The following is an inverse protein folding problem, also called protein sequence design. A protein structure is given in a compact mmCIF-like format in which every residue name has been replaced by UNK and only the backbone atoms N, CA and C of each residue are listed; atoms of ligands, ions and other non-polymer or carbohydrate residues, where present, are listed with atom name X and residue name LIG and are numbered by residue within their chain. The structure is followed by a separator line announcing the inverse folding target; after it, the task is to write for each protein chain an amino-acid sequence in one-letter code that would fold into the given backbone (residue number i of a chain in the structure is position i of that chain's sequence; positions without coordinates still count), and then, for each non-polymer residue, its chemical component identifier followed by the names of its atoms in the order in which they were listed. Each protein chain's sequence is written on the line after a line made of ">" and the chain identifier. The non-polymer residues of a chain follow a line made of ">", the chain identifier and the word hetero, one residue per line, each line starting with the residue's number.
data_IF_716128128751
#
_entry.id   IF_716128128751
#
_cell.length_a   1.000
_cell.length_b   1.000
_cell.length_c   1.000
_cell.angle_alpha   90.00
_cell.angle_beta   90.00
_cell.angle_gamma   90.00
#
_symmetry.space_group_name_H-M   'P 1'
#
loop_
_entity.id
_entity.type
_entity.pdbx_description
1 polymer ?
#
# COMPACT_ATOMS: atom_id res chain seq x y z
N UNK A 1 -12.34 25.77 -21.33
CA UNK A 1 -13.99 24.90 -20.96
C UNK A 1 -15.17 25.52 -22.51
N UNK A 2 -15.62 24.88 -23.14
CA UNK A 2 -16.44 25.20 -24.41
C UNK A 2 -17.94 25.55 -23.69
N UNK A 3 -18.89 26.60 -23.81
CA UNK A 3 -19.48 26.93 -23.46
C UNK A 3 -20.65 25.62 -23.73
N UNK A 4 -20.10 24.34 -23.85
CA UNK A 4 -20.87 22.88 -23.32
C UNK A 4 -20.07 22.08 -22.31
N UNK A 5 -19.51 22.91 -21.90
CA UNK A 5 -18.58 21.81 -20.56
C UNK A 5 -17.58 21.31 -21.04
N UNK A 6 -17.07 20.64 -22.55
CA UNK A 6 -16.02 19.95 -22.73
C UNK A 6 -14.55 20.51 -22.73
N UNK A 7 -13.84 19.88 -22.24
CA UNK A 7 -12.60 20.23 -22.06
C UNK A 7 -11.93 19.55 -23.58
N UNK A 8 -11.51 20.27 -24.98
CA UNK A 8 -10.33 19.67 -25.76
C UNK A 8 -8.96 19.77 -25.54
N UNK A 9 -8.72 18.66 -25.78
CA UNK A 9 -7.40 17.95 -25.52
C UNK A 9 -7.10 17.52 -26.82
N UNK A 10 -7.26 18.23 -28.31
CA UNK A 10 -6.80 17.80 -29.43
C UNK A 10 -5.30 18.77 -29.53
N UNK A 11 -4.36 18.35 -30.13
CA UNK A 11 -2.98 19.15 -30.62
C UNK A 11 -3.44 19.77 -31.86
N UNK A 12 -3.02 21.34 -31.86
CA UNK A 12 -3.58 22.58 -32.35
C UNK A 12 -4.47 23.24 -32.00
N UNK A 13 -5.60 23.01 -31.45
CA UNK A 13 -7.29 23.61 -30.55
C UNK A 13 -6.59 24.44 -29.58
N UNK A 14 -7.52 25.72 -29.64
CA UNK A 14 -7.77 26.71 -28.35
C UNK A 14 -7.62 26.29 -26.87
N UNK A 15 -8.24 24.97 -27.08
CA UNK A 15 -8.11 24.27 -25.60
C UNK A 15 -6.82 24.04 -25.14
N UNK A 16 -5.86 23.74 -25.85
CA UNK A 16 -4.49 23.44 -25.29
C UNK A 16 -3.75 24.96 -24.71
N UNK A 17 -4.03 25.69 -25.44
CA UNK A 17 -3.52 26.96 -24.77
C UNK A 17 -4.49 27.36 -23.30
N UNK A 18 -6.04 27.35 -23.41
CA UNK A 18 -6.25 27.71 -22.11
C UNK A 18 -5.88 26.56 -21.16
N UNK A 19 -5.66 24.98 -21.52
CA UNK A 19 -5.34 24.21 -20.44
C UNK A 19 -3.99 24.61 -19.99
N UNK A 20 -2.85 25.06 -20.88
CA UNK A 20 -2.19 25.28 -20.42
C UNK A 20 -1.66 26.76 -19.52
N UNK A 21 -2.33 27.73 -20.14
CA UNK A 21 -2.76 28.68 -18.94
C UNK A 21 -3.79 28.30 -17.55
N UNK A 22 -4.27 27.41 -17.56
CA UNK A 22 -4.78 26.97 -16.10
C UNK A 22 -3.93 26.28 -15.88
N UNK A 23 -3.37 25.52 -16.32
CA UNK A 23 -2.18 24.34 -15.78
C UNK A 23 -0.68 25.40 -15.11
N UNK A 24 -0.40 26.84 -16.11
CA UNK A 24 0.67 27.52 -15.50
C UNK A 24 -0.17 28.24 -14.62
N UNK A 25 -1.51 28.32 -14.03
CA UNK A 25 -1.93 29.42 -12.79
C UNK A 25 -1.96 28.44 -12.08
N UNK A 26 -2.23 27.37 -11.98
CA UNK A 26 -2.30 26.12 -10.89
C UNK A 26 -0.59 26.06 -10.37
N UNK A 27 0.10 26.09 -11.22
CA UNK A 27 1.66 25.75 -10.73
C UNK A 27 1.85 27.25 -10.00
N UNK A 28 1.43 28.38 -10.57
CA UNK A 28 2.22 29.98 -10.19
C UNK A 28 1.04 29.54 -8.91
N UNK A 29 0.24 29.54 -8.27
CA UNK A 29 -0.24 30.03 -7.40
C UNK A 29 -0.27 28.72 -6.22
N UNK A 30 -0.23 27.57 -6.59
CA UNK A 30 -0.38 26.68 -5.62
C UNK A 30 1.03 25.74 -5.53
N UNK A 31 2.17 26.11 -6.44
CA UNK A 31 3.33 25.26 -6.40
C UNK A 31 3.40 23.89 -6.03
N UNK A 32 4.45 23.61 -5.30
CA UNK A 32 4.91 22.25 -4.68
C UNK A 32 3.63 21.53 -3.89
N UNK A 33 2.67 22.44 -3.30
CA UNK A 33 1.33 22.31 -2.64
C UNK A 33 0.42 21.42 -3.84
N UNK A 34 0.33 21.51 -5.04
CA UNK A 34 -0.52 20.33 -5.69
C UNK A 34 0.52 18.92 -6.40
N UNK A 35 1.70 19.24 -5.91
CA UNK A 35 2.59 17.84 -5.88
C UNK A 35 2.60 17.03 -4.67
N UNK A 36 1.68 16.62 -4.82
CA UNK A 36 0.51 15.71 -3.39
C UNK A 36 1.15 14.50 -3.48
N UNK A 37 1.88 13.75 -2.94
CA UNK A 37 2.07 12.21 -3.50
C UNK A 37 0.50 11.42 -3.65
N UNK A 38 0.23 11.32 -4.42
CA UNK A 38 -1.83 10.83 -4.85
C UNK A 38 -0.95 9.30 -4.36
N UNK A 39 -0.57 8.43 -3.11
CA UNK A 39 -0.56 7.56 -3.28
C UNK A 39 -1.23 7.12 -2.03
N UNK A 40 -1.73 5.58 -1.96
CA UNK A 40 -1.94 5.29 -0.64
C UNK A 40 -0.54 4.41 0.39
N UNK A 41 -0.17 4.45 -0.40
CA UNK A 41 1.68 4.07 0.22
C UNK A 41 2.58 3.61 -0.04
N UNK A 42 3.56 2.53 0.19
CA UNK A 42 4.53 2.20 -0.86
C UNK A 42 4.56 0.91 -0.34
N UNK A 43 5.35 -0.25 -0.89
CA UNK A 43 6.18 -1.60 -0.51
C UNK A 43 7.49 -1.98 -0.81
N UNK A 44 8.22 -2.31 -0.50
CA UNK A 44 9.10 -3.31 -0.61
C UNK A 44 8.81 -4.61 -1.67
N UNK A 45 9.63 -4.72 -2.89
CA UNK A 45 9.75 -5.69 -3.61
C UNK A 45 10.70 -6.38 -4.14
N UNK A 46 10.86 -7.46 -4.68
CA UNK A 46 12.62 -8.20 -5.24
C UNK A 46 12.22 -8.21 -6.70
N UNK A 47 12.75 -7.66 -7.92
CA UNK A 47 12.82 -7.95 -8.92
C UNK A 47 14.17 -7.74 -9.35
N UNK A 48 14.44 -8.91 -9.86
CA UNK A 48 15.39 -9.59 -10.27
C UNK A 48 16.32 -9.85 -9.09
N UNK A 49 17.70 -9.22 -8.88
CA UNK A 49 18.53 -9.66 -7.40
C UNK A 49 18.43 -8.19 -6.85
N UNK A 50 17.50 -7.27 -7.21
CA UNK A 50 17.21 -6.04 -6.45
C UNK A 50 16.08 -5.67 -5.70
N UNK A 51 15.84 -5.40 -4.46
CA UNK A 51 14.77 -4.97 -3.66
C UNK A 51 14.54 -3.61 -4.30
N UNK A 52 13.54 -2.75 -4.54
CA UNK A 52 12.85 -1.66 -5.15
C UNK A 52 11.82 -1.07 -4.04
N UNK A 53 10.96 0.09 -4.77
CA UNK A 53 10.15 0.79 -3.84
C UNK A 53 9.17 0.78 -5.01
N UNK A 54 7.91 0.16 -4.56
CA UNK A 54 6.74 0.51 -5.44
C UNK A 54 5.82 1.20 -5.13
N UNK A 55 5.16 1.79 -5.76
CA UNK A 55 4.18 2.97 -5.57
C UNK A 55 2.49 2.10 -5.79
N UNK A 56 1.71 2.06 -4.74
CA UNK A 56 0.64 2.36 -4.74
C UNK A 56 -0.65 3.58 -5.09
N UNK A 57 -0.40 3.72 -6.20
CA UNK A 57 -1.15 5.07 -6.66
C UNK A 57 -2.42 5.42 -6.74
N UNK A 58 -2.91 6.46 -6.58
CA UNK A 58 -4.61 6.24 -6.14
C UNK A 58 -5.27 6.39 -7.49
N UNK A 59 -6.21 5.28 -7.41
CA UNK A 59 -6.69 5.36 -8.62
C UNK A 59 -8.75 5.62 -8.43
N UNK A 60 -8.50 7.13 -9.54
CA UNK A 60 -9.66 7.81 -9.35
C UNK A 60 -10.52 7.01 -10.95
N UNK A 61 -11.79 6.09 -10.42
CA UNK A 61 -12.72 6.00 -11.17
C UNK A 61 -12.25 4.49 -12.02
N UNK A 62 -12.49 3.95 -12.88
CA UNK A 62 -12.28 2.59 -13.50
C UNK A 62 -11.37 2.40 -14.14
N UNK A 63 -9.84 2.27 -13.66
CA UNK A 63 -8.24 1.68 -14.36
C UNK A 63 -8.55 0.18 -15.08
N UNK A 64 -8.31 -0.38 -16.08
CA UNK A 64 -7.42 -1.68 -16.03
C UNK A 64 -5.97 -1.69 -15.99
N UNK A 65 -5.83 -2.33 -15.21
CA UNK A 65 -4.72 -2.54 -14.80
C UNK A 65 -3.62 -3.80 -15.72
N UNK A 66 -2.68 -3.69 -16.00
CA UNK A 66 -2.07 -4.79 -16.90
C UNK A 66 -0.51 -4.61 -16.70
N UNK A 67 0.44 -5.62 -17.07
CA UNK A 67 2.03 -5.57 -17.03
C UNK A 67 2.79 -5.78 -17.89
N UNK A 68 3.51 -4.83 -18.52
CA UNK A 68 4.35 -4.53 -20.20
C UNK A 68 5.59 -4.31 -19.35
N UNK A 69 6.91 -5.13 -20.42
CA UNK A 69 7.82 -4.82 -19.73
C UNK A 69 8.46 -3.31 -20.19
N UNK A 70 7.84 -3.19 -21.71
CA UNK A 70 7.98 -1.84 -22.38
C UNK A 70 7.38 -0.76 -21.84
N UNK A 71 7.99 0.25 -20.40
CA UNK A 71 8.13 1.06 -19.21
C UNK A 71 7.45 2.32 -20.38
N UNK A 72 7.39 2.77 -21.54
CA UNK A 72 7.21 3.51 -22.02
C UNK A 72 5.92 3.59 -22.51
N UNK A 73 4.75 2.10 -22.36
CA UNK A 73 3.76 1.62 -22.75
C UNK A 73 3.07 2.08 -21.18
N UNK A 74 2.69 3.02 -21.20
CA UNK A 74 1.95 3.22 -19.27
C UNK A 74 0.77 3.47 -19.79
N UNK A 75 -0.14 2.80 -20.72
CA UNK A 75 -1.86 2.60 -20.70
C UNK A 75 -2.60 4.30 -21.31
N UNK A 76 -3.09 3.64 -21.57
CA UNK A 76 -4.36 5.19 -21.58
C UNK A 76 -4.96 5.46 -20.15
N UNK A 77 -4.97 7.29 -21.07
CA UNK A 77 -5.71 7.92 -19.99
C UNK A 77 -6.69 7.97 -20.70
N UNK A 78 -7.86 8.54 -19.55
CA UNK A 78 -9.48 8.43 -19.84
C UNK A 78 -9.19 9.90 -20.46
N UNK A 79 -9.88 10.02 -21.30
CA UNK A 79 -10.50 11.54 -22.52
C UNK A 79 -11.80 11.30 -22.37
N UNK A 80 -12.47 12.33 -21.66
CA UNK A 80 -14.07 12.56 -21.87
C UNK A 80 -14.40 12.66 -22.82
N UNK A 81 -15.60 11.80 -23.66
CA UNK A 81 -15.85 11.86 -25.00
C UNK A 81 -16.56 10.77 -25.38
N UNK A 82 -16.90 10.81 -26.89
CA UNK A 82 -17.95 9.38 -27.92
C UNK A 82 -16.33 8.64 -28.41
N UNK A 83 -15.81 9.28 -28.12
CA UNK A 83 -14.37 8.18 -28.10
C UNK A 83 -13.30 7.54 -27.63
N UNK A 84 -14.12 8.00 -25.88
CA UNK A 84 -13.13 7.76 -24.52
C UNK A 84 -12.74 6.25 -24.48
N UNK A 85 -11.20 6.15 -24.49
CA UNK A 85 -10.94 4.83 -24.30
C UNK A 85 -11.22 4.18 -23.06
N UNK A 86 -11.07 3.14 -22.73
CA UNK A 86 -11.28 2.77 -21.05
C UNK A 86 -9.46 3.62 -20.74
N UNK A 87 -9.73 3.62 -19.44
CA UNK A 87 -8.00 4.39 -18.65
C UNK A 87 -7.33 2.48 -18.30
N UNK A 88 -6.41 2.52 -18.85
CA UNK A 88 -5.23 1.61 -18.40
C UNK A 88 -4.01 1.71 -17.58
N UNK A 89 -3.57 1.46 -16.90
CA UNK A 89 -2.17 1.96 -16.37
C UNK A 89 -1.08 0.31 -16.06
N UNK A 90 -0.06 0.40 -16.78
CA UNK A 90 0.66 -0.40 -16.92
C UNK A 90 1.80 -0.68 -15.55
N UNK A 91 1.64 -1.33 -14.18
CA UNK A 91 1.49 -1.30 -13.29
C UNK A 91 2.66 -1.57 -12.97
N UNK A 92 4.04 -1.70 -13.98
CA UNK A 92 5.43 -2.14 -14.18
C UNK A 92 6.35 -0.88 -13.64
N UNK A 93 5.30 0.68 -14.24
CA UNK A 93 6.04 1.73 -13.89
C UNK A 93 5.68 2.39 -12.74
N UNK A 94 5.01 1.49 -11.85
CA UNK A 94 4.93 2.32 -10.71
C UNK A 94 6.62 1.27 -9.40
N UNK A 95 7.38 0.88 -10.30
CA UNK A 95 8.14 0.74 -9.60
C UNK A 95 9.38 2.06 -9.71
N UNK A 96 9.48 2.28 -8.70
CA UNK A 96 10.60 3.34 -8.11
C UNK A 96 11.82 3.68 -8.94
N UNK A 97 12.40 4.18 -10.13
CA UNK A 97 13.81 3.73 -11.04
C UNK A 97 14.34 2.44 -11.24
N UNK A 98 12.71 1.63 -11.33
CA UNK A 98 13.16 0.54 -12.58
C UNK A 98 13.33 1.35 -13.82
N UNK A 99 14.52 0.71 -14.85
CA UNK A 99 14.67 1.19 -16.40
C UNK A 99 14.70 0.39 -17.15
N UNK A 100 14.79 0.44 -18.33
CA UNK A 100 14.05 -0.07 -19.76
C UNK A 100 14.64 -1.43 -19.61
N UNK A 101 16.62 -1.31 -19.46
CA UNK A 101 17.18 -2.03 -19.38
C UNK A 101 17.05 -3.27 -18.53
N UNK A 102 16.56 -3.25 -17.17
CA UNK A 102 16.59 -3.94 -16.03
C UNK A 102 15.14 -4.68 -16.54
N UNK A 103 14.29 -4.02 -17.19
CA UNK A 103 12.49 -4.73 -17.31
C UNK A 103 13.09 -5.57 -18.43
N UNK A 104 13.17 -5.85 -19.00
CA UNK A 104 13.83 -6.33 -20.70
C UNK A 104 14.42 -7.57 -19.75
N UNK A 105 14.94 -7.46 -18.92
CA UNK A 105 15.80 -8.81 -18.39
C UNK A 105 15.13 -10.28 -16.99
N UNK A 106 13.65 -8.77 -17.10
CA UNK A 106 12.93 -9.85 -16.11
C UNK A 106 12.47 -11.13 -16.89
N UNK A 107 11.81 -11.89 -16.24
CA UNK A 107 11.55 -13.37 -16.88
C UNK A 107 10.06 -13.05 -16.50
N UNK A 108 9.37 -13.77 -17.72
CA UNK A 108 7.39 -14.18 -17.04
C UNK A 108 7.25 -14.50 -15.70
N UNK A 109 7.96 -15.35 -15.01
CA UNK A 109 7.39 -15.45 -13.97
C UNK A 109 7.97 -14.23 -12.89
N UNK A 110 8.52 -13.55 -13.11
CA UNK A 110 8.95 -12.36 -12.24
C UNK A 110 7.89 -11.30 -12.44
N UNK A 111 7.52 -11.29 -13.90
CA UNK A 111 6.14 -10.49 -14.29
C UNK A 111 5.06 -11.16 -13.59
N UNK A 112 4.67 -11.85 -13.15
CA UNK A 112 3.50 -12.49 -13.24
C UNK A 112 3.73 -12.69 -11.25
N UNK A 113 4.74 -13.05 -10.53
CA UNK A 113 4.76 -12.83 -9.28
C UNK A 113 4.97 -11.26 -9.01
N UNK A 114 5.25 -10.65 -9.48
CA UNK A 114 4.86 -8.71 -9.23
C UNK A 114 3.73 -8.59 -9.67
N UNK A 115 2.91 -8.83 -10.85
CA UNK A 115 1.65 -8.68 -10.61
C UNK A 115 0.69 -9.26 -9.35
N UNK A 116 0.92 -10.19 -9.21
CA UNK A 116 0.32 -11.02 -8.03
C UNK A 116 0.55 -9.81 -7.02
N UNK A 117 1.50 -9.58 -6.43
CA UNK A 117 2.06 -8.57 -5.39
C UNK A 117 1.54 -7.00 -5.69
N UNK A 118 1.65 -6.84 -6.23
CA UNK A 118 0.66 -5.01 -7.09
C UNK A 118 -0.29 -5.22 -6.83
N UNK A 119 -1.07 -6.43 -7.14
CA UNK A 119 -2.29 -6.39 -6.72
C UNK A 119 -2.93 -6.71 -5.30
N UNK A 120 -2.24 -7.26 -4.50
CA UNK A 120 -1.75 -7.63 -2.98
C UNK A 120 -1.69 -6.30 -2.17
N UNK A 121 -0.90 -5.47 -2.81
CA UNK A 121 -0.23 -4.52 -2.39
C UNK A 121 -1.35 -3.36 -2.22
N UNK A 122 -1.79 -3.31 -3.53
CA UNK A 122 -2.69 -1.97 -3.84
C UNK A 122 -4.57 -2.28 -3.21
N UNK A 123 -4.66 -3.23 -3.32
CA UNK A 123 -5.84 -3.59 -2.17
C UNK A 123 -5.43 -3.50 -0.61
N UNK A 124 -4.74 -4.06 -0.11
CA UNK A 124 -4.10 -3.40 1.10
C UNK A 124 -4.06 -2.04 1.57
N UNK A 125 -3.50 -1.73 1.13
CA UNK A 125 -2.92 -0.08 1.33
C UNK A 125 -4.17 0.45 0.75
N UNK A 126 -5.00 0.48 -0.05
CA UNK A 126 -6.06 1.06 -0.59
C UNK A 126 -7.46 0.92 0.64
N UNK A 127 -7.00 -0.08 1.40
CA UNK A 127 -8.14 -0.33 2.13
C UNK A 127 -7.71 -0.17 3.48
N UNK A 128 -6.23 0.19 3.99
CA UNK A 128 -5.81 0.54 5.23
C UNK A 128 -6.14 2.48 5.24
N UNK A 129 -5.89 3.07 3.95
CA UNK A 129 -6.14 4.24 3.80
C UNK A 129 -7.70 4.36 3.87
N UNK A 130 -9.05 3.67 2.94
CA UNK A 130 -9.93 4.49 3.35
C UNK A 130 -10.52 3.98 4.23
N UNK A 131 -10.71 2.49 4.55
CA UNK A 131 -11.71 2.12 5.58
C UNK A 131 -11.29 2.18 7.14
N UNK A 132 -9.88 1.97 7.36
CA UNK A 132 -9.46 1.96 8.93
C UNK A 132 -9.70 3.58 9.18
N UNK A 133 -10.67 3.58 10.49
CA UNK A 133 -10.60 4.91 11.03
C UNK A 133 -9.11 5.40 11.63
N UNK A 134 -8.81 7.03 11.77
CA UNK A 134 -8.05 7.80 11.84
C UNK A 134 -7.78 7.78 13.65
N UNK A 135 -7.82 6.60 14.08
CA UNK A 135 -7.67 6.23 15.93
C UNK A 135 -5.83 6.51 16.09
N UNK A 136 -5.35 6.21 17.36
CA UNK A 136 -4.16 6.85 17.06
C UNK A 136 -3.39 5.46 16.93
N UNK A 137 -4.34 4.07 17.74
CA UNK A 137 -2.85 3.10 17.51
C UNK A 137 -3.25 2.82 16.07
N UNK A 138 -4.11 2.99 15.49
CA UNK A 138 -4.13 2.87 13.94
C UNK A 138 -3.06 3.16 13.00
N UNK A 139 -3.07 5.47 13.56
CA UNK A 139 -2.49 5.81 12.66
C UNK A 139 -0.78 5.44 13.26
N UNK A 140 -0.62 5.04 14.08
CA UNK A 140 1.07 4.99 14.58
C UNK A 140 0.92 3.36 13.80
N UNK A 141 0.01 2.50 13.62
CA UNK A 141 0.26 0.99 12.86
C UNK A 141 1.03 1.87 11.22
N UNK A 142 -0.07 2.84 10.57
CA UNK A 142 0.09 3.17 9.62
C UNK A 142 1.75 3.86 9.24
N UNK A 143 1.88 4.57 10.31
CA UNK A 143 3.42 4.89 10.62
C UNK A 143 4.74 3.92 10.86
N UNK A 144 4.81 3.04 11.54
CA UNK A 144 5.22 1.54 11.53
C UNK A 144 5.00 1.08 10.35
N UNK A 145 4.47 0.74 9.53
CA UNK A 145 4.68 0.23 8.08
C UNK A 145 5.24 0.98 7.42
N UNK A 146 4.98 2.15 7.51
CA UNK A 146 6.02 3.28 6.61
C UNK A 146 7.54 2.94 6.70
N UNK A 147 7.42 3.53 7.93
CA UNK A 147 9.13 3.15 8.82
C UNK A 147 9.41 1.49 8.22
N UNK A 148 8.61 0.21 8.52
CA UNK A 148 9.05 -0.60 8.34
C UNK A 148 9.81 -0.53 6.51
N UNK A 149 8.66 -0.03 5.17
CA UNK A 149 8.89 -0.10 3.79
C UNK A 149 10.75 0.97 3.57
N UNK A 150 10.86 1.66 4.32
CA UNK A 150 11.85 2.65 4.45
C UNK A 150 12.86 1.58 4.95
N UNK A 151 12.58 1.10 5.95
CA UNK A 151 13.98 0.17 6.91
C UNK A 151 14.58 -0.43 5.63
N UNK A 152 13.38 -1.61 5.01
CA UNK A 152 13.63 -2.85 4.11
C UNK A 152 14.96 -1.85 2.49
N UNK A 153 14.36 -0.76 2.40
CA UNK A 153 14.97 0.13 1.26
C UNK A 153 16.32 0.50 1.83
N UNK A 154 16.56 1.08 2.94
CA UNK A 154 17.90 1.54 3.19
C UNK A 154 18.50 0.52 4.26
N UNK A 155 17.83 -0.80 3.76
CA UNK A 155 18.53 -2.13 4.40
C UNK A 155 19.12 -2.51 5.71
N UNK A 156 18.15 -1.76 6.67
CA UNK A 156 18.29 -1.89 7.96
C UNK A 156 17.21 -2.92 8.23
N UNK A 157 17.31 -3.97 8.06
CA UNK A 157 17.22 -5.30 8.03
C UNK A 157 16.05 -5.80 9.01
N UNK A 158 16.86 -5.08 10.77
CA UNK A 158 16.51 -5.66 12.25
C UNK A 158 15.10 -4.42 12.36
N UNK A 159 15.69 -3.45 12.00
CA UNK A 159 14.68 -2.64 12.12
C UNK A 159 13.24 -2.79 11.61
N UNK A 160 13.32 -2.72 10.42
CA UNK A 160 12.14 -3.20 9.02
C UNK A 160 11.46 -4.61 9.94
N UNK A 161 12.20 -5.21 10.35
CA UNK A 161 11.35 -6.71 10.77
C UNK A 161 10.58 -6.08 12.33
N UNK A 162 11.42 -5.45 13.21
CA UNK A 162 10.66 -5.12 14.33
C UNK A 162 9.03 -3.43 13.80
N UNK A 163 9.67 -2.86 13.17
CA UNK A 163 8.42 -1.53 12.45
C UNK A 163 7.05 -2.75 11.92
N UNK A 164 7.55 -3.92 11.19
CA UNK A 164 6.57 -4.46 11.21
C UNK A 164 5.68 -5.67 11.85
N UNK A 165 6.53 -5.82 12.90
CA UNK A 165 5.51 -6.40 13.75
C UNK A 165 4.71 -5.53 14.49
N UNK A 166 5.44 -4.09 14.55
CA UNK A 166 4.83 -2.95 15.47
C UNK A 166 3.40 -2.61 14.84
N UNK A 167 3.09 -2.32 13.04
CA UNK A 167 2.24 -2.21 12.05
C UNK A 167 0.95 -2.80 12.64
N UNK A 168 1.33 -4.52 12.93
CA UNK A 168 0.83 -5.54 12.82
C UNK A 168 -0.28 -5.60 14.36
N UNK A 169 0.84 -5.47 15.28
CA UNK A 169 0.63 -5.62 17.13
C UNK A 169 -0.80 -4.31 16.86
N UNK A 170 -0.19 -3.35 16.34
CA UNK A 170 -1.03 -1.75 16.80
C UNK A 170 -2.29 -1.97 15.99
N UNK A 171 -2.15 -1.98 14.86
CA UNK A 171 -3.37 -3.03 14.27
C UNK A 171 -4.58 -3.77 14.84
N UNK A 172 -4.10 -4.77 15.20
CA UNK A 172 -4.71 -6.37 15.76
C UNK A 172 -5.23 -5.19 17.11
N UNK A 173 -4.90 -4.23 18.13
CA UNK A 173 -5.49 -3.32 19.31
C UNK A 173 -6.21 -2.70 18.65
N UNK A 174 -5.83 -1.77 17.66
CA UNK A 174 -6.63 -0.44 16.91
C UNK A 174 -8.18 -1.04 17.11
N UNK A 175 -8.48 -2.58 16.20
CA UNK A 175 -9.62 -3.06 16.08
C UNK A 175 -10.39 -3.76 17.88
N UNK A 176 -9.20 -4.25 18.28
CA UNK A 176 -9.82 -4.44 19.50
C UNK A 176 -10.26 -3.26 20.47
N UNK A 177 -9.74 -2.49 20.26
CA UNK A 177 -10.49 -0.86 20.61
C UNK A 177 -11.50 -0.47 20.25
N UNK A 178 -11.57 -0.55 18.93
CA UNK A 178 -13.27 0.02 18.58
C UNK A 178 -13.73 -1.60 18.64
N UNK A 179 -13.50 -2.51 18.99
CA UNK A 179 -14.94 -3.51 19.27
C UNK A 179 -15.23 -3.46 20.99
N UNK A 180 -14.19 -2.65 21.35
CA UNK A 180 -14.20 -2.03 23.19
C UNK A 180 -13.73 -3.62 23.76
N UNK A 181 -12.96 -4.54 23.05
CA UNK A 181 -12.37 -5.69 23.85
C UNK A 181 -10.91 -5.04 24.63
N UNK A 182 -10.90 -5.38 25.95
CA UNK A 182 -9.79 -5.23 26.48
C UNK A 182 -8.82 -6.51 26.14
N UNK A 183 -7.25 -5.32 26.36
CA UNK A 183 -6.30 -6.46 25.89
C UNK A 183 -4.80 -6.11 26.74
N UNK A 184 -4.06 -6.94 26.55
CA UNK A 184 -3.30 -6.67 27.95
C UNK A 184 -2.05 -5.86 26.96
N UNK A 185 -1.52 -5.00 27.80
CA UNK A 185 -0.52 -3.80 27.89
C UNK A 185 0.90 -3.90 27.82
N UNK A 186 0.73 -4.86 28.73
CA UNK A 186 2.82 -5.82 29.18
C UNK A 186 2.03 -7.02 29.22
N UNK A 187 3.79 -7.52 29.78
CA UNK A 187 3.93 -8.78 30.58
C UNK A 187 3.81 -9.73 29.00
N UNK A 188 4.16 -10.74 29.22
CA UNK A 188 3.82 -12.20 28.37
C UNK A 188 3.13 -11.89 26.98
N UNK A 189 2.02 -11.42 27.51
CA UNK A 189 0.89 -11.23 26.46
C UNK A 189 0.67 -10.38 25.50
N UNK A 190 1.45 -9.15 26.01
CA UNK A 190 1.45 -7.63 25.38
C UNK A 190 1.54 -7.19 24.73
N UNK A 191 2.42 -8.42 23.87
CA UNK A 191 3.01 -8.01 22.68
C UNK A 191 2.92 -9.05 21.95
N UNK A 192 2.33 -9.93 21.97
CA UNK A 192 1.83 -11.39 21.65
C UNK A 192 0.38 -10.91 20.39
N UNK A 193 1.17 -11.37 18.59
CA UNK A 193 0.41 -11.10 17.68
C UNK A 193 -0.81 -12.15 17.79
N UNK A 194 -0.12 -13.57 17.86
CA UNK A 194 -1.00 -14.61 18.17
C UNK A 194 -2.44 -14.29 19.31
N UNK A 195 -1.94 -13.55 20.51
CA UNK A 195 -2.94 -13.54 21.45
C UNK A 195 -3.55 -12.33 21.43
N UNK A 196 -3.21 -11.30 20.79
CA UNK A 196 -4.36 -10.08 19.75
C UNK A 196 -5.37 -10.68 18.71
N UNK A 197 -4.39 -11.42 17.57
CA UNK A 197 -5.44 -12.26 16.91
C UNK A 197 -6.65 -13.34 17.44
N UNK A 198 -6.17 -13.95 18.76
CA UNK A 198 -7.00 -14.97 19.44
C UNK A 198 -8.13 -14.04 19.96
N UNK A 199 -7.80 -12.86 20.76
CA UNK A 199 -9.23 -11.96 21.17
C UNK A 199 -9.78 -11.27 20.35
N UNK A 200 -9.67 -11.13 18.94
CA UNK A 200 -10.41 -10.68 18.04
C UNK A 200 -11.28 -11.70 17.46
N UNK A 201 -11.01 -12.95 17.41
CA UNK A 201 -11.44 -14.24 16.63
C UNK A 201 -12.60 -14.80 17.66
N UNK A 202 -12.33 -14.56 19.43
CA UNK A 202 -13.15 -14.93 20.37
C UNK A 202 -14.15 -13.90 20.31
N UNK A 203 -13.73 -12.64 20.19
CA UNK A 203 -14.73 -11.26 20.51
C UNK A 203 -15.98 -11.17 19.28
N UNK A 204 -14.79 -11.00 18.13
CA UNK A 204 -15.54 -10.11 17.00
C UNK A 204 -15.24 -11.76 15.59
N UNK A 205 -15.24 -13.07 15.90
CA UNK A 205 -15.04 -13.78 14.99
C UNK A 205 -14.04 -13.30 14.07
N UNK A 206 -12.86 -12.56 13.57
CA UNK A 206 -12.03 -12.40 12.80
C UNK A 206 -10.93 -12.81 13.25
N UNK A 207 -10.86 -14.20 12.01
CA UNK A 207 -9.90 -15.00 12.46
C UNK A 207 -9.01 -14.40 11.06
N UNK A 208 -7.55 -14.53 11.43
CA UNK A 208 -6.22 -14.57 10.75
C UNK A 208 -5.62 -15.83 10.81
N UNK A 209 -4.71 -15.97 9.32
CA UNK A 209 -3.81 -16.74 9.83
C UNK A 209 -2.80 -17.03 10.30
N UNK A 210 -2.53 -17.98 11.00
CA UNK A 210 -1.31 -18.11 12.40
C UNK A 210 -0.08 -17.97 11.51
N UNK A 211 0.30 -18.72 10.27
CA UNK A 211 1.20 -18.50 9.42
C UNK A 211 2.22 -17.17 9.09
N UNK A 212 1.17 -16.53 8.49
CA UNK A 212 1.14 -15.32 8.35
C UNK A 212 1.28 -14.11 9.67
N UNK A 213 1.01 -14.64 10.71
CA UNK A 213 1.63 -13.65 12.04
C UNK A 213 2.91 -14.03 12.52
N UNK A 214 3.16 -15.74 12.37
CA UNK A 214 4.82 -15.10 12.52
C UNK A 214 4.99 -15.12 11.83
N UNK A 215 5.21 -14.98 10.77
CA UNK A 215 5.92 -14.21 9.66
C UNK A 215 6.35 -12.64 10.22
N UNK A 216 5.27 -11.85 10.67
CA UNK A 216 5.48 -10.99 11.03
C UNK A 216 6.06 -10.78 12.62
N UNK A 217 6.57 -11.72 13.14
CA UNK A 217 6.96 -11.42 14.57
C UNK A 217 7.95 -11.42 14.91
N UNK A 218 8.99 -10.74 15.51
CA UNK A 218 10.01 -10.18 15.41
C UNK A 218 10.87 -10.14 17.38
N UNK A 219 11.83 -10.97 17.44
CA UNK A 219 11.95 -11.40 18.63
C UNK A 219 12.84 -10.05 19.28
N UNK A 220 12.82 -10.03 20.69
CA UNK A 220 13.68 -8.67 21.13
C UNK A 220 14.83 -8.64 20.49
N UNK A 221 15.70 -10.14 20.50
CA UNK A 221 17.10 -10.06 20.43
C UNK A 221 17.11 -9.71 18.96
N UNK A 222 16.50 -9.44 17.37
CA UNK A 222 16.39 -8.83 16.18
C UNK A 222 16.34 -7.34 16.60
N UNK A 223 15.43 -6.75 17.39
CA UNK A 223 15.11 -5.38 17.62
C UNK A 223 16.47 -4.77 18.37
N UNK A 224 17.24 -5.27 19.28
CA UNK A 224 18.37 -4.71 19.84
C UNK A 224 19.96 -4.99 18.93
N UNK A 225 19.57 -6.24 17.67
CA UNK A 225 20.76 -5.94 17.24
C UNK A 225 21.75 -7.66 17.51
N UNK A 226 21.11 -7.74 18.49
CA UNK A 226 22.02 -9.31 19.01
C UNK A 226 21.93 -10.34 17.88
N UNK A 227 20.80 -10.40 17.30
CA UNK A 227 19.95 -11.39 16.19
C UNK A 227 20.25 -10.75 14.61
N UNK A 228 20.94 -11.04 13.64
CA UNK A 228 21.18 -10.09 12.46
C UNK A 228 19.94 -10.51 11.59
N UNK A 229 19.06 -9.83 10.84
CA UNK A 229 18.51 -9.90 10.11
C UNK A 229 18.58 -9.88 8.71
N UNK A 230 18.38 -10.61 7.64
CA UNK A 230 18.55 -10.72 6.53
C UNK A 230 17.30 -9.68 5.55
N UNK A 231 17.74 -9.63 4.36
CA UNK A 231 16.86 -8.76 3.03
C UNK A 231 15.52 -10.09 3.18
N UNK A 232 15.75 -10.89 2.87
CA UNK A 232 14.80 -12.14 2.68
C UNK A 232 13.71 -12.09 4.20
N UNK A 233 14.53 -12.04 5.06
CA UNK A 233 13.25 -11.83 6.27
C UNK A 233 12.83 -10.47 6.41
N UNK A 234 13.36 -9.48 5.87
CA UNK A 234 12.67 -8.14 6.23
C UNK A 234 11.24 -7.90 5.20
N UNK A 235 12.00 -8.26 4.15
CA UNK A 235 10.81 -8.46 2.85
C UNK A 235 9.69 -9.29 3.23
N UNK A 236 9.75 -10.53 4.16
CA UNK A 236 9.02 -11.22 4.25
C UNK A 236 8.13 -10.85 5.22
N UNK A 237 8.44 -10.26 6.28
CA UNK A 237 7.74 -9.80 7.12
C UNK A 237 7.09 -8.03 6.55
N UNK A 238 7.54 -7.60 6.00
CA UNK A 238 6.62 -6.35 5.34
C UNK A 238 5.57 -7.23 4.33
N UNK A 239 5.75 -8.02 3.70
CA UNK A 239 4.18 -8.74 2.65
C UNK A 239 3.75 -9.52 3.39
N UNK A 240 3.97 -9.97 4.93
CA UNK A 240 3.09 -10.41 6.15
C UNK A 240 2.18 -9.48 6.30
N UNK A 241 2.81 -8.01 6.56
CA UNK A 241 2.14 -6.98 7.22
C UNK A 241 0.79 -6.84 5.86
N UNK A 242 0.85 -6.63 4.50
CA UNK A 242 0.59 -6.61 3.56
C UNK A 242 -0.93 -7.84 3.40
N UNK A 243 -0.60 -8.82 3.89
CA UNK A 243 -1.44 -9.99 3.48
C UNK A 243 -2.26 -9.88 4.60
N UNK A 244 -1.83 -9.87 6.17
CA UNK A 244 -2.91 -9.27 7.10
C UNK A 244 -3.67 -8.02 7.19
N UNK A 245 -3.34 -7.35 6.29
CA UNK A 245 -4.02 -5.81 6.04
C UNK A 245 -5.46 -6.66 4.49
N UNK A 246 -4.99 -7.57 3.96
CA UNK A 246 -5.84 -7.72 3.20
C UNK A 246 -6.78 -9.13 3.48
N UNK A 247 -5.95 -9.54 4.35
CA UNK A 247 -7.35 -10.48 5.08
C UNK A 247 -8.31 -9.99 5.75
N UNK A 248 -7.91 -8.90 6.43
CA UNK A 248 -9.19 -8.04 7.43
C UNK A 248 -9.71 -7.72 6.07
N UNK A 249 -9.33 -7.08 5.12
CA UNK A 249 -10.51 -6.29 4.53
C UNK A 249 -11.51 -6.64 3.94
N UNK A 250 -10.85 -8.63 3.27
CA UNK A 250 -11.92 -9.93 3.20
C UNK A 250 -13.27 -10.36 3.91
N UNK A 251 -12.81 -9.53 5.31
CA UNK A 251 -13.35 -10.06 6.79
C UNK A 251 -14.98 -9.47 6.75
N UNK A 252 -15.65 -10.09 6.58
CA UNK A 252 -16.88 -9.67 6.92
C UNK A 252 -17.51 -9.38 8.10
N UNK A 253 -16.53 -10.02 9.07
CA UNK A 253 -16.24 -9.53 10.35
C UNK A 253 -16.01 -8.04 11.09
N UNK A 254 -14.45 -7.72 10.55
CA UNK A 254 -13.92 -6.56 10.22
C UNK A 254 -15.34 -5.63 9.64
N UNK A 255 -15.99 -5.39 8.51
CA UNK A 255 -16.95 -4.85 8.04
C UNK A 255 -17.91 -4.53 8.63
N UNK A 256 -18.27 -5.48 9.53
CA UNK A 256 -19.33 -5.09 10.23
C UNK A 256 -18.91 -4.58 11.67
N UNK A 257 -17.83 -4.89 12.26
CA UNK A 257 -16.90 -4.10 13.25
C UNK A 257 -16.97 -2.59 13.22
N UNK A 258 -16.63 -2.14 11.66
CA UNK A 258 -15.95 -0.95 11.62
C UNK A 258 -17.59 -0.15 11.04
N UNK A 259 -18.25 -0.54 10.94
CA UNK A 259 -19.62 -0.17 10.12
C UNK A 259 -20.56 0.70 12.10
N UNK A 260 -20.16 -0.46 12.72
CA UNK A 260 -20.74 -0.08 14.07
C UNK A 260 -19.82 1.03 15.02
N UNK A 261 -18.75 1.75 14.51
CA UNK A 261 -17.85 2.38 15.31
C UNK A 261 -18.02 3.65 14.49
N UNK A 262 -18.90 3.60 13.08
CA UNK A 262 -18.84 5.13 11.87
C UNK A 262 -20.38 5.62 13.06
N UNK A 263 -21.14 5.41 13.78
CA UNK A 263 -22.45 5.30 14.20
C UNK A 263 -22.22 6.17 15.45
#
# INVERSE_FOLDING_TARGET
>A
MFPDGRVADLPGYEGDVLIAKANRWYEQTYGDQLKGDFAYGFAPVRLGNSVWRVRAGMIFGSVRLFVDRNLQNRGNRTVAGPSAREASANVLSAVEGLTQGIADRLSDSALIEYWEFHLLMHEALQWRWDCLPKTELLSMAHHDYDECTSAVIGRRYGQARWAAEQAVEKTLKGLLTIGKTAFPTGGKNGHSLAHAAQLLKDSHGISLNSGVLALAECSPAVRYGETPSTEGQALTANHAVLTILNQLSQSESVRVLLLKHQV
#
